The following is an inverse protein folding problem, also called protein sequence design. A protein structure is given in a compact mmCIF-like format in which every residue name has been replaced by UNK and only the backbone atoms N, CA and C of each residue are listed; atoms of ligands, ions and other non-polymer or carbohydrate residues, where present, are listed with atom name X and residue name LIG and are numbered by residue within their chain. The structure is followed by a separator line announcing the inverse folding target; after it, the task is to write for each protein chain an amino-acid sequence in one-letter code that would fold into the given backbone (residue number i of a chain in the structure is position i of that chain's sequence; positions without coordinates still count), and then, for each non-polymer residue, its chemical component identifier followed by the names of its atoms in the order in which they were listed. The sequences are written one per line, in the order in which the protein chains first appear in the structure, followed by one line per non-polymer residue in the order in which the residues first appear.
data_IF_285593893820
#
_entry.id   IF_285593893820
#
_cell.length_a   1.000
_cell.length_b   1.000
_cell.length_c   1.000
_cell.angle_alpha   90.00
_cell.angle_beta   90.00
_cell.angle_gamma   90.00
#
_symmetry.space_group_name_H-M   'P 1'
#
loop_
_entity.id
_entity.type
_entity.pdbx_description
1 polymer ?
#
# COMPACT_ATOMS: atom_id res chain seq x y z
N UNK A 1 -0.25 -42.11 -12.69
CA UNK A 1 -1.91 -41.96 -13.01
C UNK A 1 -2.29 -41.33 -13.99
N UNK A 2 -3.45 -42.40 -14.90
CA UNK A 2 -3.80 -42.15 -16.20
C UNK A 2 -4.95 -41.13 -16.21
N UNK A 3 -5.30 -40.25 -17.16
CA UNK A 3 -6.66 -39.58 -17.20
C UNK A 3 -8.29 -40.12 -16.96
N UNK A 4 -8.12 -42.18 -16.76
CA UNK A 4 -9.30 -42.35 -16.75
C UNK A 4 -9.30 -42.85 -15.41
N UNK A 5 -8.41 -42.71 -15.01
CA UNK A 5 -8.31 -43.17 -13.08
C UNK A 5 -9.11 -41.56 -12.67
N UNK A 6 -7.83 -40.20 -12.94
CA UNK A 6 -7.98 -39.01 -12.49
C UNK A 6 -9.94 -38.77 -12.41
N UNK A 7 -10.04 -39.05 -13.46
CA UNK A 7 -11.61 -39.07 -13.92
C UNK A 7 -12.92 -39.67 -13.03
N UNK A 8 -12.51 -40.75 -12.29
CA UNK A 8 -12.76 -41.42 -11.20
C UNK A 8 -13.07 -40.67 -9.57
N UNK A 9 -11.94 -39.62 -9.38
CA UNK A 9 -11.83 -38.98 -8.54
C UNK A 9 -13.05 -38.14 -8.43
N UNK A 10 -13.76 -37.98 -6.68
CA UNK A 10 -13.87 -37.07 -6.21
C UNK A 10 -13.42 -35.78 -6.53
N UNK A 11 -14.41 -34.40 -6.64
CA UNK A 11 -13.65 -33.51 -6.86
C UNK A 11 -12.67 -33.29 -5.67
N UNK A 12 -13.20 -33.18 -4.58
CA UNK A 12 -12.14 -32.95 -3.42
C UNK A 12 -10.94 -33.79 -3.66
N UNK A 13 -10.56 -35.06 -3.59
CA UNK A 13 -10.04 -36.46 -3.78
C UNK A 13 -9.05 -35.22 -5.66
N UNK A 14 -9.95 -35.23 -6.61
CA UNK A 14 -8.85 -34.91 -7.74
C UNK A 14 -8.37 -33.29 -7.12
N UNK A 15 -8.72 -32.62 -6.31
CA UNK A 15 -8.04 -31.01 -6.13
C UNK A 15 -6.99 -31.82 -5.17
N UNK A 16 -6.83 -32.80 -3.88
CA UNK A 16 -5.91 -33.11 -3.03
C UNK A 16 -4.87 -33.60 -4.17
N UNK A 17 -5.05 -34.52 -4.96
CA UNK A 17 -4.17 -35.38 -6.45
C UNK A 17 -3.33 -34.31 -6.83
N UNK A 18 -4.02 -32.97 -7.34
CA UNK A 18 -3.57 -31.55 -8.43
C UNK A 18 -2.61 -30.99 -7.33
N UNK A 19 -3.25 -30.63 -5.83
CA UNK A 19 -1.78 -30.19 -5.26
C UNK A 19 -1.05 -30.68 -4.82
N UNK A 20 -0.89 -32.22 -4.65
CA UNK A 20 0.90 -33.02 -4.81
C UNK A 20 1.38 -32.78 -5.48
N UNK A 21 0.93 -32.79 -7.02
CA UNK A 21 1.77 -32.83 -8.27
C UNK A 21 2.34 -31.01 -8.71
N UNK A 22 1.12 -30.35 -8.19
CA UNK A 22 1.63 -28.75 -7.96
C UNK A 22 2.82 -28.39 -7.10
N UNK A 23 2.81 -29.12 -6.07
CA UNK A 23 3.65 -28.79 -4.98
C UNK A 23 4.92 -29.70 -5.34
N UNK A 24 4.89 -30.77 -5.64
CA UNK A 24 6.35 -31.36 -6.50
C UNK A 24 6.84 -30.62 -7.48
N UNK A 25 6.36 -29.77 -8.44
CA UNK A 25 6.89 -28.90 -9.64
C UNK A 25 7.26 -27.72 -9.10
N UNK A 26 6.70 -27.21 -7.90
CA UNK A 26 7.25 -25.62 -7.66
C UNK A 26 8.21 -25.65 -6.94
N UNK A 27 9.26 -25.47 -7.38
CA UNK A 27 10.97 -25.69 -6.95
C UNK A 27 11.40 -24.10 -6.75
N UNK A 28 10.53 -22.91 -6.90
CA UNK A 28 11.13 -21.44 -7.29
C UNK A 28 9.33 -20.95 -6.89
N UNK A 29 9.12 -20.49 -5.51
CA UNK A 29 8.20 -19.39 -5.15
C UNK A 29 6.83 -20.09 -5.26
N UNK A 30 6.03 -19.90 -4.28
CA UNK A 30 4.82 -20.84 -4.28
C UNK A 30 3.78 -20.52 -5.22
N UNK A 31 3.36 -21.82 -5.84
CA UNK A 31 3.15 -22.03 -7.21
C UNK A 31 1.34 -21.14 -7.01
N UNK A 32 1.06 -20.37 -8.31
CA UNK A 32 -0.08 -19.53 -8.17
C UNK A 32 -1.40 -20.87 -8.50
N UNK A 33 -1.12 -22.52 -8.97
CA UNK A 33 -1.92 -23.42 -8.63
C UNK A 33 -1.96 -24.15 -7.62
N UNK A 34 -1.20 -23.71 -6.41
CA UNK A 34 -1.16 -24.26 -5.23
C UNK A 34 -2.13 -23.45 -4.45
N UNK A 35 -1.91 -22.12 -4.66
CA UNK A 35 -3.08 -21.49 -4.14
C UNK A 35 -4.28 -21.00 -4.81
N UNK A 36 -4.73 -21.35 -6.16
CA UNK A 36 -5.79 -21.81 -6.49
C UNK A 36 -6.68 -22.71 -6.08
N UNK A 37 -5.55 -23.58 -6.40
CA UNK A 37 -6.31 -24.82 -5.65
C UNK A 37 -6.65 -24.92 -4.06
N UNK A 38 -5.92 -24.35 -3.15
CA UNK A 38 -6.36 -24.37 -1.49
C UNK A 38 -7.02 -22.89 -1.26
N UNK A 39 -7.21 -21.72 -2.11
CA UNK A 39 -8.48 -20.78 -1.83
C UNK A 39 -9.39 -20.50 -2.60
N UNK A 40 -9.07 -21.22 -3.88
CA UNK A 40 -9.92 -20.90 -4.82
C UNK A 40 -9.92 -19.64 -5.66
N UNK A 41 -8.19 -19.02 -5.15
CA UNK A 41 -7.99 -17.44 -5.61
C UNK A 41 -7.07 -17.73 -6.53
N UNK A 42 -7.01 -16.76 -7.60
CA UNK A 42 -5.67 -16.52 -8.24
C UNK A 42 -5.28 -15.48 -8.00
N UNK A 43 -3.99 -15.09 -7.62
CA UNK A 43 -3.57 -13.79 -7.15
C UNK A 43 -3.16 -13.11 -8.36
N UNK A 44 -3.82 -11.96 -8.66
CA UNK A 44 -3.10 -10.74 -9.92
C UNK A 44 -1.58 -10.88 -10.02
N UNK A 45 -0.96 -10.67 -11.14
CA UNK A 45 0.15 -10.86 -11.26
C UNK A 45 0.30 -9.22 -12.07
N UNK A 46 -0.42 -7.97 -11.43
CA UNK A 46 -0.49 -7.12 -12.24
C UNK A 46 -0.75 -6.51 -10.58
N UNK A 47 -0.31 -4.78 -10.81
CA UNK A 47 -1.13 -3.98 -9.62
C UNK A 47 -0.98 -2.37 -10.10
N UNK A 48 -1.77 -1.65 -9.27
CA UNK A 48 -2.00 -0.14 -9.67
C UNK A 48 -0.90 0.15 -8.84
N UNK A 49 0.19 0.56 -9.67
CA UNK A 49 1.82 1.79 -9.20
C UNK A 49 1.28 3.32 -8.96
N UNK A 50 0.55 4.03 -9.30
CA UNK A 50 0.21 5.58 -9.34
C UNK A 50 -0.55 5.42 -7.62
N UNK A 51 -0.70 4.81 -6.90
CA UNK A 51 -1.42 4.88 -5.63
C UNK A 51 -0.02 4.42 -4.89
N UNK A 52 0.45 3.62 -5.33
CA UNK A 52 1.56 3.01 -4.66
C UNK A 52 2.98 4.05 -4.21
N UNK A 53 3.41 4.57 -5.67
CA UNK A 53 3.95 5.37 -5.22
C UNK A 53 3.71 6.69 -4.78
N UNK A 54 2.91 7.35 -4.84
CA UNK A 54 1.98 8.24 -3.81
C UNK A 54 1.72 8.06 -2.66
N UNK A 55 1.56 6.50 -2.22
CA UNK A 55 1.86 5.82 -0.80
C UNK A 55 2.96 6.56 -0.31
N UNK A 56 4.05 6.37 -1.47
CA UNK A 56 5.44 6.48 -0.74
C UNK A 56 5.87 7.71 -0.58
N UNK A 57 5.36 8.60 -1.41
CA UNK A 57 5.48 10.12 -1.29
C UNK A 57 5.19 10.88 -0.42
N UNK A 58 3.78 10.85 -0.16
CA UNK A 58 3.17 11.00 1.45
C UNK A 58 4.31 10.63 2.95
N UNK A 59 4.82 8.93 2.53
CA UNK A 59 5.67 9.26 3.40
C UNK A 59 6.37 9.52 3.32
N UNK A 60 7.58 10.26 2.50
CA UNK A 60 8.62 11.03 2.47
C UNK A 60 7.97 12.87 3.22
N UNK A 61 6.89 13.00 2.34
CA UNK A 61 6.24 14.45 3.57
C UNK A 61 6.32 13.90 5.23
N UNK A 62 5.55 13.20 5.07
CA UNK A 62 5.61 13.04 6.41
C UNK A 62 6.65 12.98 7.51
N UNK A 63 7.70 12.38 6.66
CA UNK A 63 8.73 12.16 7.45
C UNK A 63 9.39 13.49 7.82
N UNK A 64 9.27 14.78 6.36
CA UNK A 64 9.56 16.16 6.89
C UNK A 64 8.97 16.73 7.58
N UNK A 65 7.70 16.51 7.58
CA UNK A 65 6.70 16.97 9.13
C UNK A 65 7.21 16.42 10.44
N UNK A 66 7.75 15.30 10.73
CA UNK A 66 8.07 14.89 11.44
C UNK A 66 9.32 15.85 12.12
N UNK A 67 10.34 15.57 11.26
CA UNK A 67 11.80 16.50 11.26
C UNK A 67 11.75 17.97 11.98
N UNK A 68 10.08 18.35 11.28
CA UNK A 68 9.93 19.80 11.93
C UNK A 68 10.10 20.17 13.52
N UNK A 69 9.85 18.87 14.23
CA UNK A 69 9.58 18.56 15.69
C UNK A 69 10.39 17.64 16.19
N UNK A 70 11.62 18.12 16.07
CA UNK A 70 12.76 17.21 16.75
C UNK A 70 12.68 16.68 18.00
N UNK A 71 12.77 15.79 18.36
CA UNK A 71 12.57 15.43 19.94
C UNK A 71 14.15 14.94 20.30
N UNK A 72 15.12 14.63 19.98
CA UNK A 72 16.41 14.65 19.76
C UNK A 72 16.64 14.37 18.00
N UNK A 73 17.94 16.11 18.13
CA UNK A 73 18.01 16.23 16.18
C UNK A 73 19.73 15.02 16.01
N UNK A 74 20.28 14.98 17.14
CA UNK A 74 22.02 14.15 17.23
C UNK A 74 21.35 12.94 16.43
N UNK A 75 20.11 12.04 16.99
CA UNK A 75 19.68 10.90 16.99
C UNK A 75 18.83 10.52 15.39
N UNK A 76 18.27 11.64 15.26
CA UNK A 76 17.04 12.06 14.22
C UNK A 76 15.91 11.32 14.37
N UNK A 77 15.87 11.78 15.58
CA UNK A 77 13.87 11.27 16.59
C UNK A 77 13.73 12.80 15.98
N UNK A 78 12.08 12.33 15.10
CA UNK A 78 11.34 13.50 14.79
C UNK A 78 10.09 13.07 16.01
N UNK A 79 9.19 14.46 16.06
CA UNK A 79 8.23 14.28 16.54
C UNK A 79 6.62 14.61 15.72
N UNK A 80 5.40 13.90 15.69
CA UNK A 80 4.40 14.54 15.25
C UNK A 80 3.39 14.94 15.72
N UNK A 81 3.40 16.89 16.10
CA UNK A 81 2.74 17.67 16.19
C UNK A 81 2.10 18.68 15.78
N UNK A 82 0.39 18.63 15.70
CA UNK A 82 -0.77 19.18 14.90
C UNK A 82 0.15 20.42 14.58
N UNK A 83 0.58 20.76 13.21
CA UNK A 83 1.08 22.09 12.87
C UNK A 83 0.33 22.83 11.89
N UNK A 84 0.52 24.48 12.39
CA UNK A 84 -0.39 25.01 11.45
C UNK A 84 0.19 25.16 10.31
N UNK A 85 -0.27 25.60 8.90
CA UNK A 85 0.06 25.67 7.54
C UNK A 85 0.33 24.41 7.03
N UNK A 86 0.05 23.17 7.11
CA UNK A 86 0.35 21.90 6.80
C UNK A 86 -0.23 21.95 5.32
N UNK A 87 -1.18 22.48 5.00
CA UNK A 87 -1.64 22.70 3.60
C UNK A 87 -0.54 23.52 2.75
N UNK A 88 -0.12 24.21 3.19
CA UNK A 88 0.92 25.10 2.32
C UNK A 88 2.26 24.49 2.05
N UNK A 89 2.86 23.77 3.13
CA UNK A 89 3.80 22.56 3.39
C UNK A 89 3.72 21.67 2.26
N UNK A 90 2.26 21.10 2.32
CA UNK A 90 1.96 19.78 1.33
C UNK A 90 2.27 20.36 -0.17
N UNK A 91 2.05 21.96 -0.57
CA UNK A 91 1.67 22.21 -1.76
C UNK A 91 2.80 23.32 -2.35
N UNK A 92 3.82 23.43 -1.53
CA UNK A 92 5.54 23.68 -1.61
C UNK A 92 6.34 21.98 -1.76
N UNK A 93 5.74 20.75 -1.28
CA UNK A 93 6.12 19.39 -1.43
C UNK A 93 5.98 19.37 -3.12
N UNK A 94 4.51 19.14 -3.23
CA UNK A 94 3.90 19.09 -4.52
C UNK A 94 5.00 19.46 -5.73
N UNK A 95 4.62 20.84 -5.00
CA UNK A 95 5.31 21.86 -6.38
C UNK A 95 6.81 21.32 -6.38
N UNK A 96 7.68 21.02 -5.82
CA UNK A 96 9.07 21.02 -5.55
C UNK A 96 9.92 19.59 -6.28
N UNK A 97 8.47 18.36 -6.56
CA UNK A 97 8.86 17.12 -6.27
C UNK A 97 7.93 16.82 -7.92
N UNK A 98 7.35 17.74 -8.62
CA UNK A 98 6.14 17.79 -9.70
C UNK A 98 6.70 16.77 -10.38
N UNK A 99 8.11 16.62 -11.11
CA UNK A 99 8.49 15.27 -12.05
C UNK A 99 8.43 13.97 -11.16
N UNK A 100 8.38 13.81 -10.07
CA UNK A 100 8.31 12.83 -9.33
C UNK A 100 7.34 11.89 -9.60
N UNK A 101 7.29 10.63 -9.34
CA UNK A 101 6.56 9.57 -10.01
C UNK A 101 5.74 9.35 -8.77
N UNK A 102 4.20 9.63 -8.42
CA UNK A 102 3.30 9.23 -7.19
C UNK A 102 3.03 10.85 -6.55
N UNK A 103 3.89 11.89 -7.27
CA UNK A 103 3.70 13.38 -6.28
C UNK A 103 2.06 13.58 -7.27
N UNK A 104 2.24 14.02 -8.38
CA UNK A 104 1.15 14.30 -9.32
C UNK A 104 -0.36 14.18 -8.97
N UNK A 105 -0.02 12.22 -8.48
CA UNK A 105 -1.71 11.85 -8.22
C UNK A 105 -2.02 11.84 -6.25
N UNK A 106 -0.74 12.31 -5.84
CA UNK A 106 -1.33 12.18 -4.30
C UNK A 106 -1.65 14.08 -3.92
N UNK A 107 -1.29 14.78 -5.06
CA UNK A 107 -2.00 16.19 -5.08
C UNK A 107 -3.16 15.76 -5.55
N UNK A 108 -3.50 15.52 -6.78
CA UNK A 108 -4.78 15.34 -7.26
C UNK A 108 -5.84 14.79 -6.52
N UNK A 109 -5.44 14.05 -5.46
CA UNK A 109 -5.72 13.23 -4.48
C UNK A 109 -6.75 14.11 -3.18
N UNK A 110 -5.90 14.74 -3.15
CA UNK A 110 -6.01 16.03 -1.40
C UNK A 110 -6.51 17.36 -2.29
N UNK A 111 -6.59 17.45 -3.69
CA UNK A 111 -7.54 18.31 -4.68
C UNK A 111 -9.20 17.46 -4.47
N UNK A 112 -9.03 16.30 -4.66
CA UNK A 112 -10.51 15.16 -4.78
C UNK A 112 -11.17 15.45 -3.41
N UNK A 113 -10.38 15.32 -2.52
CA UNK A 113 -10.86 15.82 -1.30
C UNK A 113 -11.35 16.88 -0.76
N UNK A 114 -11.12 17.43 -0.88
CA UNK A 114 -11.57 19.32 -0.96
C UNK A 114 -12.56 19.85 -1.90
N UNK A 115 -12.68 19.42 -3.10
CA UNK A 115 -13.13 19.97 -3.80
C UNK A 115 -14.77 18.89 -4.55
N UNK A 116 -14.39 17.88 -4.23
CA UNK A 116 -15.50 16.61 -4.49
C UNK A 116 -16.37 16.21 -2.98
N UNK A 117 -15.72 16.05 -2.28
CA UNK A 117 -15.64 15.23 -0.82
C UNK A 117 -16.12 16.56 0.52
N UNK A 118 -15.65 17.84 0.06
CA UNK A 118 -15.69 19.45 0.88
C UNK A 118 -15.07 18.53 1.82
N UNK A 119 -14.52 18.22 2.31
CA UNK A 119 -13.61 17.61 3.78
C UNK A 119 -12.62 18.71 4.24
N UNK A 120 -12.24 19.62 5.18
CA UNK A 120 -11.45 20.09 5.39
C UNK A 120 -10.01 19.55 5.25
N UNK A 121 -8.90 20.12 4.83
CA UNK A 121 -7.97 19.80 3.49
C UNK A 121 -6.47 19.60 5.26
N UNK A 122 -6.51 20.44 5.58
CA UNK A 122 -5.14 20.33 6.32
C UNK A 122 -6.23 19.00 8.03
N UNK A 123 -6.90 19.10 7.90
CA UNK A 123 -7.41 17.54 8.79
C UNK A 123 -7.10 16.62 7.98
N UNK A 124 -7.03 16.06 7.17
CA UNK A 124 -7.20 15.51 5.92
C UNK A 124 -5.57 14.49 5.91
N UNK A 125 -5.85 15.69 5.59
CA UNK A 125 -3.26 15.29 4.82
C UNK A 125 -2.78 15.26 6.78
N UNK A 126 -3.51 16.26 7.98
CA UNK A 126 -2.71 15.46 9.48
C UNK A 126 -2.84 13.86 9.37
N UNK A 127 -4.48 13.58 9.17
CA UNK A 127 -4.57 12.16 9.66
C UNK A 127 -4.14 11.12 8.68
N UNK A 128 -3.98 11.49 7.23
CA UNK A 128 -2.75 10.68 6.54
C UNK A 128 -1.33 10.68 6.56
N UNK A 129 -0.99 11.90 7.31
CA UNK A 129 0.55 11.79 7.72
C UNK A 129 0.79 10.70 9.31
N UNK A 130 -0.49 11.29 10.09
CA UNK A 130 -0.91 10.29 10.99
C UNK A 130 -0.50 8.90 10.84
N UNK A 131 -1.42 8.33 10.05
CA UNK A 131 -1.59 7.19 9.88
C UNK A 131 -0.38 6.45 9.27
N UNK A 132 0.25 7.29 8.22
CA UNK A 132 1.52 6.75 7.58
C UNK A 132 2.88 6.17 8.00
N UNK A 133 2.81 7.46 9.65
CA UNK A 133 3.64 7.61 10.30
C UNK A 133 3.55 6.65 11.49
N UNK A 134 2.02 5.95 11.61
CA UNK A 134 1.90 5.28 12.24
C UNK A 134 2.70 4.86 14.03
N UNK A 135 2.55 6.59 14.16
CA UNK A 135 2.84 7.21 15.34
C UNK A 135 1.38 7.30 16.40
N UNK A 136 0.58 7.12 16.09
CA UNK A 136 -0.88 6.43 16.92
C UNK A 136 -1.53 5.84 16.55
N UNK A 137 -2.32 5.28 18.07
CA UNK A 137 -2.63 3.97 17.85
C UNK A 137 -4.20 4.42 16.88
N UNK A 138 -4.95 3.43 16.16
CA UNK A 138 -6.62 3.86 15.40
C UNK A 138 -7.06 4.43 16.86
N UNK A 139 -7.82 5.30 15.76
CA UNK A 139 -9.21 6.27 16.62
C UNK A 139 -10.35 6.27 15.81
#
# INVERSE_FOLDING_TARGET
MNINELARLGPFELRDVLIKVAEASSRTSGSINVAILNAGRGNPNFFATAPRYSFFQLGLFAMNESELSPMDPEKRVGGFQKHEDIEQRFELFCSQNSDVNGVRFLHDAVLFVRDNLNLNVSQFLYEMCEAILGCNYPV
#
